data_IF_375454737393
#
_entry.id   IF_375454737393
#
_cell.length_a   1.000
_cell.length_b   1.000
_cell.length_c   1.000
_cell.angle_alpha   90.00
_cell.angle_beta   90.00
_cell.angle_gamma   90.00
#
_symmetry.space_group_name_H-M   'P 1'
#
loop_
_entity.id
_entity.type
_entity.pdbx_description
1 polymer ?
#
# COMPACT_ATOMS: atom_id res chain seq x y z
N UNK A 1 23.38 23.99 2.62
CA UNK A 1 22.44 23.21 3.52
C UNK A 1 21.38 22.35 2.21
N UNK A 2 21.73 21.59 1.57
CA UNK A 2 21.18 21.36 0.67
C UNK A 2 19.34 20.24 1.58
N UNK A 3 18.61 20.86 1.32
CA UNK A 3 17.08 20.05 1.60
C UNK A 3 17.04 19.13 0.56
N UNK A 4 18.10 18.03 0.56
CA UNK A 4 17.47 17.09 -0.40
C UNK A 4 16.05 16.36 -0.07
N UNK A 5 14.90 16.82 -0.89
CA UNK A 5 13.80 16.64 -1.00
C UNK A 5 13.58 15.61 -1.15
N UNK A 6 13.60 14.60 -0.44
CA UNK A 6 13.27 12.69 -0.77
C UNK A 6 12.09 12.98 -0.59
N UNK A 7 11.28 13.44 -0.98
CA UNK A 7 9.93 12.68 -1.46
C UNK A 7 9.30 11.79 -2.00
N UNK A 8 9.19 10.85 -1.50
CA UNK A 8 8.97 9.98 -3.04
C UNK A 8 7.21 10.24 -3.45
N UNK A 9 7.54 10.43 -4.54
CA UNK A 9 6.48 10.51 -5.31
C UNK A 9 5.65 9.34 -5.63
N UNK A 10 4.38 8.93 -5.95
CA UNK A 10 3.63 7.70 -6.22
C UNK A 10 2.99 8.25 -7.56
N UNK A 11 3.97 7.46 -8.55
CA UNK A 11 3.21 7.80 -9.87
C UNK A 11 1.85 8.16 -9.94
N UNK A 12 1.45 9.58 -10.50
CA UNK A 12 -0.21 9.73 -10.90
C UNK A 12 -0.86 9.09 -11.32
N UNK A 13 -0.44 8.21 -12.51
CA UNK A 13 -1.64 7.41 -13.09
C UNK A 13 -1.67 5.66 -12.10
N UNK A 14 -0.48 5.86 -11.15
CA UNK A 14 -1.17 4.25 -9.98
C UNK A 14 -1.79 5.62 -8.64
N UNK A 15 -1.37 6.23 -8.29
CA UNK A 15 -3.05 7.05 -7.64
C UNK A 15 -4.28 7.15 -8.21
N UNK A 16 -4.83 7.60 -9.71
CA UNK A 16 -5.51 7.60 -10.34
C UNK A 16 -6.14 6.21 -10.97
N UNK A 17 -5.90 5.72 -10.55
CA UNK A 17 -6.08 3.56 -11.44
C UNK A 17 -6.81 3.35 -10.18
N UNK A 18 -8.85 3.09 -10.59
CA UNK A 18 -9.21 2.49 -9.51
C UNK A 18 -9.51 1.26 -9.51
N UNK A 19 -9.09 0.56 -10.64
CA UNK A 19 -8.71 -0.78 -10.61
C UNK A 19 -7.54 -1.68 -9.78
N UNK A 20 -7.60 -1.73 -8.54
CA UNK A 20 -7.04 -2.41 -8.15
C UNK A 20 -7.70 -4.02 -8.01
N UNK A 21 -8.18 -4.63 -8.71
CA UNK A 21 -8.59 -6.19 -9.03
C UNK A 21 -7.49 -7.04 -9.61
N UNK A 22 -7.51 -8.26 -9.31
CA UNK A 22 -6.73 -9.48 -9.59
C UNK A 22 -6.44 -9.53 -11.05
N UNK A 23 -7.11 -9.15 -12.43
CA UNK A 23 -7.21 -8.84 -13.32
C UNK A 23 -7.03 -7.57 -14.26
N UNK A 24 -6.69 -6.46 -13.16
CA UNK A 24 -6.10 -5.24 -13.62
C UNK A 24 -4.49 -5.21 -14.17
N UNK A 25 -4.69 -4.30 -15.83
CA UNK A 25 -2.99 -4.74 -15.87
C UNK A 25 -2.23 -4.22 -15.29
N UNK A 26 -1.92 -3.52 -14.23
CA UNK A 26 -0.73 -3.05 -13.26
C UNK A 26 -0.78 -4.59 -12.03
N UNK A 27 -2.27 -4.94 -11.64
CA UNK A 27 -1.92 -6.32 -10.96
C UNK A 27 -1.17 -7.56 -11.83
N UNK A 28 -2.01 -7.46 -12.87
CA UNK A 28 -0.88 -8.47 -13.45
C UNK A 28 0.81 -8.51 -13.65
N UNK A 29 1.03 -6.91 -14.63
CA UNK A 29 2.51 -6.29 -14.02
C UNK A 29 3.31 -6.36 -13.08
N UNK A 30 2.52 -6.80 -11.95
CA UNK A 30 2.97 -6.84 -10.87
C UNK A 30 3.36 -8.29 -10.48
N UNK A 31 2.71 -9.02 -10.69
CA UNK A 31 2.49 -10.52 -10.56
C UNK A 31 3.61 -11.52 -11.74
N UNK A 32 3.25 -10.98 -12.42
CA UNK A 32 4.90 -11.10 -13.52
C UNK A 32 6.42 -10.75 -13.06
N UNK A 33 6.73 -9.69 -12.59
CA UNK A 33 7.52 -9.24 -11.99
C UNK A 33 7.64 -9.47 -11.06
N UNK A 34 7.05 -10.30 -9.73
CA UNK A 34 7.34 -11.15 -8.65
C UNK A 34 7.45 -12.76 -9.18
N UNK A 35 7.21 -13.24 -10.06
CA UNK A 35 7.37 -14.35 -10.92
C UNK A 35 9.05 -14.76 -11.40
N UNK A 36 9.26 -12.97 -11.99
CA UNK A 36 10.54 -13.09 -12.05
C UNK A 36 11.46 -12.67 -11.29
N UNK A 37 11.40 -12.88 -10.34
CA UNK A 37 12.54 -12.84 -8.67
C UNK A 37 13.02 -13.74 -8.87
N UNK A 38 14.34 -13.92 -8.06
CA UNK A 38 14.93 -15.05 -7.97
C UNK A 38 14.65 -15.64 -6.49
N UNK A 39 13.75 -16.27 -6.43
CA UNK A 39 13.18 -17.20 -5.56
C UNK A 39 12.64 -18.55 -5.95
N UNK A 40 12.23 -19.40 -4.79
CA UNK A 40 11.82 -20.43 -4.86
C UNK A 40 10.51 -20.67 -5.59
N UNK A 41 9.90 -21.38 -6.32
CA UNK A 41 8.75 -21.32 -6.81
C UNK A 41 7.71 -21.45 -5.45
N UNK A 42 8.04 -22.04 -4.51
CA UNK A 42 6.69 -21.98 -3.82
C UNK A 42 6.68 -20.63 -3.07
N UNK A 43 8.04 -19.74 -3.07
CA UNK A 43 7.96 -18.44 -1.86
C UNK A 43 7.13 -17.34 -3.25
N UNK A 44 7.35 -17.44 -4.77
CA UNK A 44 6.64 -16.95 -5.64
C UNK A 44 5.44 -17.04 -5.59
N UNK A 45 4.84 -18.56 -5.54
CA UNK A 45 3.25 -18.91 -5.17
C UNK A 45 2.50 -17.95 -3.87
N UNK A 46 3.25 -18.06 -2.91
CA UNK A 46 3.02 -17.68 -1.94
C UNK A 46 2.52 -16.25 -1.60
N UNK A 47 3.69 -15.41 -2.28
CA UNK A 47 3.86 -14.05 -2.48
C UNK A 47 3.00 -13.41 -3.25
N UNK A 48 2.61 -14.05 -4.73
CA UNK A 48 1.44 -14.09 -5.69
C UNK A 48 -0.05 -14.12 -5.01
N UNK A 49 -0.32 -15.02 -3.98
CA UNK A 49 -1.45 -15.20 -3.00
C UNK A 49 -1.50 -14.39 -2.49
N UNK A 50 -0.81 -13.60 -1.75
CA UNK A 50 -0.96 -12.63 -0.35
C UNK A 50 -1.37 -11.23 -1.30
N UNK A 51 -0.53 -10.92 -2.51
CA UNK A 51 -0.99 -9.68 -3.38
C UNK A 51 -2.05 -9.73 -4.47
N UNK A 52 -2.64 -11.04 -4.50
CA UNK A 52 -3.84 -11.37 -5.32
C UNK A 52 -4.92 -10.87 -3.88
N UNK A 53 -4.81 -11.49 -3.03
CA UNK A 53 -5.87 -11.14 -1.85
C UNK A 53 -5.47 -9.68 -1.02
N UNK A 54 -4.37 -8.88 -1.19
CA UNK A 54 -4.28 -7.58 -1.23
C UNK A 54 -5.70 -6.94 -1.98
N UNK A 55 -5.20 -7.32 -4.07
CA UNK A 55 -6.05 -6.54 -4.65
C UNK A 55 -7.53 -6.91 -4.40
N UNK A 56 -7.49 -7.85 -4.31
CA UNK A 56 -9.07 -8.45 -3.84
C UNK A 56 -9.92 -7.71 -2.24
N UNK A 57 -8.93 -7.54 -1.70
CA UNK A 57 -9.49 -6.53 -0.31
C UNK A 57 -9.58 -5.85 -0.73
N UNK A 58 -8.96 -4.95 -1.60
CA UNK A 58 -9.24 -3.19 -1.67
C UNK A 58 -10.26 -2.75 -2.96
N UNK A 59 -10.74 -3.86 -3.72
CA UNK A 59 -11.50 -3.90 -4.44
C UNK A 59 -12.87 -3.27 -4.00
N UNK A 60 -12.98 -4.27 -2.70
CA UNK A 60 -14.20 -3.98 -1.63
C UNK A 60 -14.42 -2.65 -0.97
N UNK A 61 -13.55 -2.02 -1.19
CA UNK A 61 -13.43 -0.73 0.02
C UNK A 61 -14.36 0.23 -0.84
N UNK A 62 -15.36 0.68 -0.08
CA UNK A 62 -16.69 0.90 -0.60
C UNK A 62 -16.53 2.65 0.43
N UNK A 63 -17.32 3.53 -0.33
CA UNK A 63 -17.46 4.88 0.42
C UNK A 63 -18.55 4.68 1.19
N UNK A 64 -19.38 3.69 1.05
CA UNK A 64 -20.97 3.83 2.21
C UNK A 64 -21.32 5.03 1.07
N UNK A 65 -20.86 5.82 0.05
CA UNK A 65 -22.08 6.75 -0.89
C UNK A 65 -22.86 6.48 -2.06
N UNK A 66 -23.48 6.82 -2.81
CA UNK A 66 -23.97 6.18 -3.95
C UNK A 66 -22.25 6.16 -5.14
N UNK A 67 -21.76 7.20 -5.18
CA UNK A 67 -20.66 6.95 -5.88
C UNK A 67 -19.41 7.25 -4.92
N UNK A 68 -18.49 6.10 -5.65
CA UNK A 68 -16.96 5.91 -4.98
C UNK A 68 -15.80 6.27 -5.78
N UNK A 69 -16.27 7.43 -6.52
CA UNK A 69 -14.84 7.59 -7.58
C UNK A 69 -14.19 8.95 -6.89
N UNK A 70 -15.00 9.78 -6.05
CA UNK A 70 -14.53 10.74 -5.14
C UNK A 70 -13.56 10.00 -4.23
N UNK A 71 -14.02 9.05 -3.64
CA UNK A 71 -13.68 8.01 -2.67
C UNK A 71 -11.54 7.47 -2.51
N UNK A 72 -11.94 6.84 -4.13
CA UNK A 72 -11.05 6.88 -4.86
C UNK A 72 -9.56 7.76 -5.13
N UNK A 73 -9.99 9.09 -5.49
CA UNK A 73 -9.19 9.98 -5.26
C UNK A 73 -8.76 10.54 -3.80
N UNK A 74 -9.46 10.56 -3.36
CA UNK A 74 -9.14 10.85 -1.50
C UNK A 74 -7.75 9.23 -0.91
N UNK A 75 -8.31 8.10 -1.19
CA UNK A 75 -7.14 7.09 -1.35
C UNK A 75 -5.85 7.19 -1.97
N UNK A 76 -5.71 8.06 -3.38
CA UNK A 76 -4.83 8.17 -3.83
C UNK A 76 -3.49 9.63 -3.36
N UNK A 77 -4.69 10.62 -2.72
CA UNK A 77 -4.10 11.39 -2.22
C UNK A 77 -3.42 11.42 -0.83
N UNK A 78 -4.40 10.37 -0.17
CA UNK A 78 -4.09 10.00 1.11
C UNK A 78 -2.80 8.89 0.57
N UNK A 79 -2.71 8.09 0.21
CA UNK A 79 -1.52 6.98 -0.21
C UNK A 79 -0.34 7.94 0.06
N UNK A 80 -0.35 9.19 -0.75
CA UNK A 80 0.66 10.48 -1.01
C UNK A 80 1.21 10.51 0.32
N UNK A 81 0.35 11.34 1.16
CA UNK A 81 0.64 11.67 2.64
C UNK A 81 1.29 10.72 3.50
N UNK A 82 0.96 9.35 3.33
CA UNK A 82 1.79 8.48 3.86
C UNK A 82 3.15 8.01 3.85
N UNK A 83 3.22 7.76 1.95
CA UNK A 83 4.09 7.95 1.96
C UNK A 83 5.36 9.02 2.33
N UNK A 84 4.73 10.39 2.02
CA UNK A 84 5.68 11.23 2.24
C UNK A 84 5.97 11.64 4.05
N UNK A 85 5.04 10.74 4.92
CA UNK A 85 5.44 11.13 6.35
C UNK A 85 6.98 10.24 6.54
N UNK A 86 7.75 10.50 7.52
CA UNK A 86 8.90 10.06 7.86
C UNK A 86 8.40 9.33 8.89
N UNK A 87 7.49 9.56 10.22
CA UNK A 87 7.20 8.40 10.83
C UNK A 87 6.02 8.11 11.03
N UNK A 88 5.54 7.23 11.85
CA UNK A 88 4.28 6.61 11.58
C UNK A 88 3.45 7.71 12.49
N UNK A 89 3.16 8.16 13.46
CA UNK A 89 2.66 9.58 14.56
C UNK A 89 2.34 10.50 13.06
N UNK A 90 2.78 10.64 12.40
CA UNK A 90 3.01 12.10 11.29
C UNK A 90 1.87 11.44 10.81
N UNK A 91 1.49 10.19 10.41
CA UNK A 91 0.70 9.89 9.28
C UNK A 91 -0.89 9.94 10.03
N UNK A 92 -0.46 10.03 11.28
CA UNK A 92 -2.14 9.86 11.89
C UNK A 92 -2.26 11.26 11.99
N UNK A 93 -1.41 12.04 12.41
CA UNK A 93 -1.89 13.68 12.30
C UNK A 93 -2.02 14.16 11.18
N UNK A 94 -1.48 13.41 9.87
CA UNK A 94 -2.26 13.87 8.78
C UNK A 94 -3.70 13.78 8.18
N UNK A 95 -3.79 12.85 8.14
CA UNK A 95 -4.90 11.45 8.00
C UNK A 95 -6.21 12.05 8.83
N UNK A 96 -5.80 12.06 10.34
CA UNK A 96 -6.91 12.66 11.13
C UNK A 96 -8.18 13.89 10.59
N UNK A 97 -7.25 14.52 10.01
CA UNK A 97 -7.66 15.67 9.52
C UNK A 97 -8.59 15.64 8.49
N UNK A 98 -7.94 14.69 7.58
CA UNK A 98 -8.43 14.56 6.41
C UNK A 98 -9.59 13.61 6.25
N UNK A 99 -9.73 12.48 7.14
CA UNK A 99 -10.89 11.50 7.61
C UNK A 99 -11.56 12.76 8.21
N UNK A 100 -11.88 13.85 8.86
CA UNK A 100 -12.39 14.49 9.55
C UNK A 100 -13.56 15.35 8.48
N UNK A 101 -12.79 16.15 7.88
CA UNK A 101 -13.44 16.92 6.63
C UNK A 101 -13.89 16.35 5.65
N UNK A 102 -13.78 15.51 5.20
CA UNK A 102 -14.35 14.37 4.38
C UNK A 102 -15.46 13.88 4.15
N UNK A 103 -15.86 13.44 5.44
CA UNK A 103 -17.24 12.75 5.76
C UNK A 103 -18.22 13.49 5.21
N UNK A 104 -19.13 12.53 4.82
CA UNK A 104 -20.54 13.27 4.40
C UNK A 104 -20.39 13.74 2.86
N UNK A 105 -18.88 13.77 2.08
CA UNK A 105 -18.41 14.30 0.63
C UNK A 105 -18.07 13.12 0.38
N UNK A 106 -16.72 12.49 0.53
CA UNK A 106 -15.89 11.80 -0.07
C UNK A 106 -16.32 10.35 0.31
N UNK A 107 -17.07 10.36 1.49
CA UNK A 107 -16.96 9.13 2.26
C UNK A 107 -18.44 9.09 3.15
N UNK A 108 -19.25 7.79 3.96
CA UNK A 108 -20.34 8.18 4.67
C UNK A 108 -19.76 8.62 6.03
N UNK A 109 -20.83 9.53 6.82
CA UNK A 109 -20.02 9.76 8.09
C UNK A 109 -20.11 9.02 9.08
N UNK A 110 -20.76 7.47 8.83
CA UNK A 110 -20.03 6.07 9.90
C UNK A 110 -19.14 5.70 9.36
N UNK A 111 -18.33 6.15 8.62
CA UNK A 111 -16.99 4.86 8.47
C UNK A 111 -15.86 5.82 9.34
N UNK A 112 -15.60 4.57 10.30
CA UNK A 112 -14.58 4.67 11.60
C UNK A 112 -13.42 4.94 10.90
N UNK A 113 -12.73 5.71 11.70
CA UNK A 113 -11.25 6.14 11.39
C UNK A 113 -10.69 5.19 11.23
N UNK A 114 -10.35 4.33 12.23
CA UNK A 114 -9.81 2.91 11.90
C UNK A 114 -9.52 2.25 10.41
N UNK A 115 -11.22 2.18 9.78
CA UNK A 115 -11.18 1.48 8.33
C UNK A 115 -11.00 2.07 7.62
N UNK A 116 -10.78 3.55 8.05
CA UNK A 116 -10.56 4.40 6.62
C UNK A 116 -8.94 4.38 6.60
N UNK A 117 -8.03 4.71 7.89
CA UNK A 117 -6.87 4.16 7.92
C UNK A 117 -6.19 2.73 7.38
N UNK A 118 -6.92 1.95 7.94
CA UNK A 118 -6.48 0.58 6.68
C UNK A 118 -6.97 0.33 5.58
N UNK A 119 -7.39 1.07 5.23
CA UNK A 119 -8.07 0.90 3.44
C UNK A 119 -6.91 2.19 3.18
N UNK A 120 -6.46 3.04 3.60
CA UNK A 120 -5.39 4.12 3.05
C UNK A 120 -4.27 3.61 2.87
N UNK A 121 -3.74 2.31 4.04
CA UNK A 121 -2.49 2.11 3.68
C UNK A 121 -2.69 0.79 2.71
N UNK A 122 -3.52 0.09 2.74
CA UNK A 122 -3.95 -1.12 2.05
C UNK A 122 -3.29 -0.42 0.68
N UNK A 123 -4.07 0.48 0.10
CA UNK A 123 -4.38 0.89 -1.14
C UNK A 123 -2.84 1.63 -0.98
N UNK A 124 -2.16 2.34 -0.15
CA UNK A 124 -0.64 2.66 -0.58
C UNK A 124 0.34 1.52 -0.71
N UNK A 125 0.11 0.46 0.13
CA UNK A 125 0.97 -0.95 0.03
C UNK A 125 0.77 -1.43 -1.54
N UNK A 126 -0.22 -1.58 -1.99
CA UNK A 126 -0.87 -1.80 -3.04
C UNK A 126 0.16 -1.10 -4.46
N UNK A 127 -0.11 0.49 -4.37
CA UNK A 127 0.47 1.36 -5.23
C UNK A 127 1.95 1.24 -4.92
N UNK A 128 2.67 1.24 -3.96
CA UNK A 128 4.07 0.73 -3.61
C UNK A 128 4.61 -0.24 -4.35
N UNK A 129 3.69 -1.35 -4.52
CA UNK A 129 4.43 -2.72 -4.84
C UNK A 129 3.96 -2.37 -6.64
N UNK A 130 3.12 -2.03 -7.03
CA UNK A 130 2.88 -1.52 -8.45
C UNK A 130 4.02 -0.59 -9.26
N UNK A 131 4.12 0.69 -8.05
CA UNK A 131 5.52 1.26 -8.88
C UNK A 131 6.83 0.40 -8.87
N UNK A 132 7.07 -0.59 -7.63
CA UNK A 132 7.95 -1.30 -7.61
C UNK A 132 8.22 -2.60 -8.54
N UNK A 133 7.53 -2.65 -9.05
CA UNK A 133 7.01 -3.55 -10.15
C UNK A 133 7.01 -2.63 -11.72
N UNK A 134 7.13 -1.88 -12.13
CA UNK A 134 6.78 -0.53 -13.00
C UNK A 134 8.55 -0.55 -13.08
N UNK A 135 9.02 0.24 -11.79
CA UNK A 135 10.74 0.56 -12.10
C UNK A 135 11.09 -0.78 -11.55
N UNK A 136 11.10 -1.99 -12.10
CA UNK A 136 11.47 -2.84 -11.66
C UNK A 136 13.22 -2.67 -10.75
N UNK A 137 12.49 -2.18 -9.59
CA UNK A 137 13.17 -2.09 -8.18
C UNK A 137 12.50 -1.69 -7.16
N UNK A 138 12.81 -2.70 -6.02
CA UNK A 138 12.80 -2.12 -4.45
C UNK A 138 14.14 -1.00 -3.99
N UNK A 139 13.37 0.23 -3.80
CA UNK A 139 14.45 1.18 -2.97
C UNK A 139 14.28 1.01 -1.37
N UNK A 140 15.53 1.50 -1.05
CA UNK A 140 15.43 1.31 0.62
C UNK A 140 14.15 2.06 1.24
N UNK A 141 13.94 2.94 0.60
CA UNK A 141 12.79 3.73 1.22
C UNK A 141 11.25 3.09 1.09
N UNK A 142 10.98 2.60 -0.31
CA UNK A 142 9.52 1.72 -0.20
C UNK A 142 9.37 0.40 0.24
N UNK A 143 11.14 0.24 0.43
CA UNK A 143 10.85 -0.83 1.16
C UNK A 143 10.73 -1.12 2.72
N UNK A 144 11.53 0.01 3.55
CA UNK A 144 11.05 0.32 4.76
C UNK A 144 9.39 0.54 4.68
N UNK A 145 8.88 1.65 4.21
CA UNK A 145 7.11 2.16 4.12
C UNK A 145 6.51 0.26 3.86
N UNK A 146 6.73 -0.23 2.44
CA UNK A 146 6.02 -1.76 2.94
C UNK A 146 5.78 -2.34 4.14
N UNK A 147 6.96 -2.92 4.65
CA UNK A 147 7.40 -3.44 5.38
C UNK A 147 6.71 -2.83 6.81
N UNK A 148 6.51 -1.63 7.33
CA UNK A 148 5.49 -0.88 8.40
C UNK A 148 4.21 -1.64 8.10
N UNK A 149 3.97 -0.97 7.02
CA UNK A 149 2.33 -1.06 6.53
C UNK A 149 1.95 -2.79 6.67
N UNK A 150 2.77 -3.73 6.14
CA UNK A 150 2.27 -5.51 6.51
C UNK A 150 2.53 -5.85 8.45
N UNK A 151 3.73 -5.45 8.74
CA UNK A 151 4.25 -5.26 10.16
C UNK A 151 2.70 -5.17 11.15
N UNK A 152 1.74 -3.73 11.02
CA UNK A 152 0.89 -3.41 11.60
C UNK A 152 -0.34 -4.00 11.40
N UNK A 153 -0.65 -4.99 10.15
CA UNK A 153 -1.81 -5.51 10.16
C UNK A 153 -1.34 -6.71 10.00
N UNK A 154 -0.09 -7.55 9.62
CA UNK A 154 0.16 -9.03 10.22
C UNK A 154 -0.49 -9.58 9.28
N UNK A 155 -0.76 -9.59 7.75
CA UNK A 155 -1.56 -9.69 6.98
C UNK A 155 -0.93 -10.98 5.93
N UNK A 156 0.48 -10.05 5.44
CA UNK A 156 1.25 -10.80 4.16
C UNK A 156 2.82 -11.06 4.51
N UNK A 157 2.92 -12.00 5.54
CA UNK A 157 4.20 -12.69 6.08
C UNK A 157 4.44 -13.45 4.81
N UNK A 158 4.63 -13.55 3.93
CA UNK A 158 5.58 -14.20 2.65
C UNK A 158 6.23 -12.96 2.14
N UNK A 159 5.24 -12.10 1.27
CA UNK A 159 5.91 -10.55 1.03
C UNK A 159 6.97 -9.77 2.16
N UNK A 160 6.46 -9.74 3.72
CA UNK A 160 6.68 -9.09 4.31
C UNK A 160 8.16 -9.49 4.74
N UNK A 161 8.78 -11.02 4.39
CA UNK A 161 10.02 -11.88 4.70
C UNK A 161 10.81 -11.26 3.92
N UNK A 162 10.22 -11.83 2.42
CA UNK A 162 11.38 -11.27 1.35
C UNK A 162 11.62 -9.97 1.44
N UNK A 163 10.36 -8.95 1.93
CA UNK A 163 11.20 -7.35 1.76
C UNK A 163 12.46 -7.67 2.88
N UNK A 164 12.25 -8.04 4.04
CA UNK A 164 13.18 -8.04 4.96
C UNK A 164 14.83 -8.64 4.33
N UNK A 165 14.84 -9.71 3.47
CA UNK A 165 15.94 -10.50 2.93
C UNK A 165 16.18 -9.68 2.00
N UNK A 166 15.65 -9.07 1.01
CA UNK A 166 16.22 -7.79 0.35
C UNK A 166 16.93 -6.66 0.46
N UNK A 167 16.40 -6.07 1.84
CA UNK A 167 17.07 -5.46 2.39
C UNK A 167 18.21 -5.87 3.49
N UNK A 168 18.68 -6.91 3.64
CA UNK A 168 19.60 -6.78 4.63
C UNK A 168 18.72 -6.82 6.40
N UNK A 169 17.15 -6.33 6.28
CA UNK A 169 16.69 -5.75 7.72
C UNK A 169 16.98 -7.57 9.23
N UNK A 170 16.91 -7.23 10.13
CA UNK A 170 16.90 -8.29 11.04
C UNK A 170 15.20 -8.91 10.71
N UNK A 171 15.04 -10.28 10.41
CA UNK A 171 14.25 -11.10 10.90
C UNK A 171 14.12 -11.18 12.18
N UNK A 172 13.32 -10.22 12.96
CA UNK A 172 12.79 -10.68 14.25
C UNK A 172 12.10 -11.48 14.64
N UNK A 173 12.73 -12.67 15.15
CA UNK A 173 12.05 -14.08 15.61
C UNK A 173 10.40 -14.51 16.03
N UNK A 174 9.96 -12.67 16.75
CA UNK A 174 9.22 -12.60 17.91
C UNK A 174 7.67 -12.24 16.90
N UNK A 175 7.72 -12.83 15.73
CA UNK A 175 6.38 -12.38 15.02
C UNK A 175 5.86 -13.63 14.71
N UNK A 176 4.90 -14.24 15.48
CA UNK A 176 4.08 -15.16 15.17
C UNK A 176 2.47 -14.19 14.29
N UNK A 177 2.59 -15.03 12.79
CA UNK A 177 1.96 -14.97 12.00
C UNK A 177 0.41 -15.58 12.40
#
# INVERSE_FOLDING_TARGET
MLSENNSLQIDSFILSSPSCNETSPQIVQLLDFIANLNLLPLEISKISAEVKQLAAQISKFESGLQDNQAYWQLLGSSAQLVVNSIREDEVLEQLVPVWSQQRDHAFSREKAIDEFYREVEYYTLCCLLVQSASEQAFTPLTLAKMRAIIRRYSNMPALWYYLCQISGAELKTGYTF
#
